data_IF_230616544575
#
_entry.id   IF_230616544575
#
_cell.length_a   1.000
_cell.length_b   1.000
_cell.length_c   1.000
_cell.angle_alpha   90.00
_cell.angle_beta   90.00
_cell.angle_gamma   90.00
#
_symmetry.space_group_name_H-M   'P 1'
#
loop_
_entity.id
_entity.type
_entity.pdbx_description
1 polymer ?
#
# COMPACT_ATOMS: atom_id res chain seq x y z
N UNK A 1 11.41 -15.71 -29.99
CA UNK A 1 12.16 -15.99 -29.04
C UNK A 1 12.94 -14.44 -29.02
N UNK A 2 12.39 -13.70 -28.73
CA UNK A 2 12.30 -12.71 -28.23
C UNK A 2 11.60 -11.35 -28.27
N UNK A 3 11.10 -11.88 -26.44
CA UNK A 3 10.27 -10.83 -25.65
C UNK A 3 10.37 -10.29 -24.13
N UNK A 4 11.78 -11.27 -23.68
CA UNK A 4 11.98 -11.05 -22.50
C UNK A 4 12.44 -9.83 -21.84
N UNK A 5 13.50 -9.44 -22.50
CA UNK A 5 14.33 -8.41 -22.42
C UNK A 5 13.73 -6.66 -22.10
N UNK A 6 12.40 -7.23 -23.19
CA UNK A 6 11.66 -5.05 -22.96
C UNK A 6 11.14 -5.30 -21.16
N UNK A 7 10.94 -5.99 -20.81
CA UNK A 7 10.15 -6.14 -19.63
C UNK A 7 11.30 -5.77 -18.51
N UNK A 8 12.22 -5.97 -18.60
CA UNK A 8 13.71 -5.62 -17.39
C UNK A 8 13.83 -4.13 -17.66
N UNK A 9 13.78 -3.61 -18.92
CA UNK A 9 14.15 -2.23 -18.65
C UNK A 9 13.43 -0.60 -17.93
N UNK A 10 11.88 -1.61 -17.75
CA UNK A 10 11.06 -0.83 -16.50
C UNK A 10 11.48 -1.16 -14.82
N UNK A 11 12.89 -0.06 -15.00
CA UNK A 11 13.24 -0.31 -13.77
C UNK A 11 12.71 -0.97 -12.57
N UNK A 12 12.69 -2.47 -12.44
CA UNK A 12 12.15 -3.29 -11.20
C UNK A 12 12.81 -2.71 -9.80
N UNK A 13 11.57 -2.15 -9.06
CA UNK A 13 12.14 -1.66 -6.98
C UNK A 13 12.22 -3.17 -7.00
N UNK A 14 13.73 -3.39 -5.99
CA UNK A 14 13.84 -4.32 -5.08
C UNK A 14 13.24 -3.47 -3.46
N UNK A 15 12.96 -5.00 -3.00
CA UNK A 15 12.10 -4.22 -2.08
C UNK A 15 12.54 -5.10 -0.59
N UNK A 16 13.26 -4.55 0.44
CA UNK A 16 13.81 -5.43 1.29
C UNK A 16 13.05 -6.24 1.80
N UNK A 17 13.11 -7.54 2.15
CA UNK A 17 12.87 -8.43 2.93
C UNK A 17 11.86 -8.43 4.05
N UNK A 18 12.29 -7.47 5.17
CA UNK A 18 11.35 -7.09 6.37
C UNK A 18 10.07 -5.99 5.66
N UNK A 19 10.19 -5.54 4.35
CA UNK A 19 9.20 -4.63 4.42
C UNK A 19 8.18 -5.50 3.40
N UNK A 20 8.19 -6.57 2.80
CA UNK A 20 7.86 -7.66 1.92
C UNK A 20 5.89 -7.85 2.14
N UNK A 21 6.06 -8.57 3.38
CA UNK A 21 4.58 -8.18 4.25
C UNK A 21 3.96 -7.11 4.05
N UNK A 22 4.42 -5.85 4.76
CA UNK A 22 3.54 -4.52 4.58
C UNK A 22 3.18 -4.16 3.34
N UNK A 23 4.28 -4.57 2.48
CA UNK A 23 3.91 -3.88 0.54
C UNK A 23 3.01 -4.65 0.04
N UNK A 24 2.50 -5.84 0.80
CA UNK A 24 1.45 -6.81 0.35
C UNK A 24 0.18 -6.57 0.84
N UNK A 25 0.26 -5.89 2.06
CA UNK A 25 -1.42 -5.67 3.18
C UNK A 25 -1.25 -4.47 2.24
N UNK A 26 -0.47 -3.07 1.65
CA UNK A 26 -0.49 -2.10 1.01
C UNK A 26 -1.10 -2.40 -0.77
N UNK A 27 -0.83 -3.35 -0.94
CA UNK A 27 -1.13 -3.59 -2.37
C UNK A 27 -2.38 -4.20 -2.84
N UNK A 28 -3.04 -5.10 -1.94
CA UNK A 28 -4.44 -5.19 -1.73
C UNK A 28 -5.15 -4.20 -1.24
N UNK A 29 -4.78 -3.22 -0.14
CA UNK A 29 -5.75 -2.51 0.03
C UNK A 29 -5.39 -1.24 -0.95
N UNK A 30 -4.51 -0.74 -1.79
CA UNK A 30 -4.57 0.27 -2.72
C UNK A 30 -5.45 0.71 -3.15
N UNK A 31 -6.70 0.55 -3.61
CA UNK A 31 -7.97 0.99 -3.84
C UNK A 31 -9.10 1.23 -3.10
N UNK A 32 -9.07 0.91 -1.50
CA UNK A 32 -9.72 0.79 -0.32
C UNK A 32 -8.90 1.96 0.43
N UNK A 33 -9.07 3.73 -0.46
CA UNK A 33 -9.08 4.62 0.56
C UNK A 33 -10.36 5.31 0.98
N UNK A 34 -10.36 5.66 2.22
CA UNK A 34 -11.32 6.64 2.79
C UNK A 34 -11.18 7.65 2.29
N UNK A 35 -12.39 8.78 1.41
CA UNK A 35 -12.19 10.02 0.87
C UNK A 35 -13.08 10.79 1.68
N UNK A 36 -13.22 12.19 1.78
CA UNK A 36 -14.41 13.20 1.98
C UNK A 36 -14.71 13.89 0.77
N UNK A 37 -15.84 14.37 0.65
CA UNK A 37 -16.09 15.33 -0.16
C UNK A 37 -15.92 16.86 0.30
N UNK A 38 -15.15 17.83 -0.24
CA UNK A 38 -15.25 19.00 0.21
C UNK A 38 -15.00 20.21 -0.89
N UNK A 39 -16.12 21.26 -0.48
CA UNK A 39 -15.64 22.50 -1.45
C UNK A 39 -15.61 22.35 -2.98
N UNK A 40 -16.38 20.59 -3.43
CA UNK A 40 -15.67 20.37 -4.99
C UNK A 40 -14.43 20.05 -5.09
N UNK A 41 -13.79 19.43 -4.17
CA UNK A 41 -12.85 18.46 -4.60
C UNK A 41 -12.69 17.25 -3.42
N UNK A 42 -11.86 16.27 -3.78
CA UNK A 42 -11.96 14.79 -3.04
C UNK A 42 -10.55 15.25 -1.79
N UNK A 43 -10.80 14.91 -0.87
CA UNK A 43 -9.91 15.01 0.25
C UNK A 43 -9.47 13.15 0.93
N UNK A 44 -8.55 12.48 0.12
CA UNK A 44 -7.69 11.40 0.60
C UNK A 44 -7.56 11.22 2.00
N UNK A 45 -8.12 10.78 3.08
CA UNK A 45 -7.84 10.77 4.13
C UNK A 45 -6.67 9.77 4.81
N UNK A 46 -6.91 8.37 4.65
CA UNK A 46 -6.00 7.43 4.65
C UNK A 46 -6.60 5.89 3.78
N UNK A 47 -5.99 4.97 3.85
CA UNK A 47 -6.62 3.82 3.96
C UNK A 47 -7.49 3.17 5.22
N UNK A 48 -8.52 2.11 4.80
CA UNK A 48 -9.60 1.77 5.46
C UNK A 48 -9.23 0.80 6.50
N UNK A 49 -8.66 0.86 7.62
CA UNK A 49 -8.33 -0.31 8.90
C UNK A 49 -8.69 -0.87 8.90
N UNK A 50 -10.72 -0.80 8.03
CA UNK A 50 -11.17 -2.87 8.23
C UNK A 50 -10.64 -3.26 6.98
N UNK A 51 -10.60 -2.94 6.28
CA UNK A 51 -9.77 -3.24 4.66
C UNK A 51 -8.50 -3.92 4.88
N UNK A 52 -7.61 -3.65 6.16
CA UNK A 52 -6.17 -3.67 6.40
C UNK A 52 -6.18 -4.58 7.51
N UNK A 53 -6.95 -4.62 8.59
CA UNK A 53 -7.43 -5.69 9.27
C UNK A 53 -7.54 -7.27 8.38
N UNK A 54 -8.51 -7.04 7.27
CA UNK A 54 -8.92 -8.33 6.43
C UNK A 54 -7.53 -8.56 5.53
N UNK A 55 -6.96 -7.70 5.28
CA UNK A 55 -5.86 -8.11 4.03
C UNK A 55 -4.97 -8.89 5.28
N UNK A 56 -4.25 -8.35 6.43
CA UNK A 56 -3.20 -9.12 7.33
C UNK A 56 -3.84 -10.33 7.37
N UNK A 57 -5.12 -10.66 8.31
CA UNK A 57 -5.59 -12.26 8.07
C UNK A 57 -5.45 -12.99 7.04
N UNK A 58 -5.84 -12.36 5.87
CA UNK A 58 -5.55 -13.17 4.40
C UNK A 58 -4.12 -13.58 4.26
N UNK A 59 -3.22 -12.25 4.49
CA UNK A 59 -1.83 -12.48 4.67
C UNK A 59 -1.05 -13.60 5.40
N UNK A 60 -2.49 -13.85 6.52
CA UNK A 60 -1.97 -14.49 7.50
C UNK A 60 -0.21 -13.79 8.48
N UNK A 61 -0.55 -12.76 8.52
CA UNK A 61 1.26 -11.77 9.41
C UNK A 61 0.71 -12.43 10.50
N UNK A 62 1.70 -12.56 11.28
CA UNK A 62 2.16 -12.90 12.65
C UNK A 62 1.89 -12.11 13.41
N UNK A 63 1.21 -12.15 14.34
CA UNK A 63 0.41 -11.02 15.87
C UNK A 63 1.88 -10.60 16.20
N UNK A 64 2.78 -11.05 16.42
CA UNK A 64 4.39 -10.45 17.05
C UNK A 64 4.77 -9.63 15.93
N UNK A 65 4.38 -9.87 14.74
CA UNK A 65 4.44 -9.10 13.31
C UNK A 65 3.58 -7.82 12.60
N UNK A 66 2.57 -7.93 13.65
CA UNK A 66 1.26 -7.24 13.11
C UNK A 66 1.32 -5.56 13.41
N UNK A 67 1.94 -5.22 14.55
CA UNK A 67 2.45 -3.60 15.01
C UNK A 67 3.96 -3.58 13.58
N UNK A 68 4.53 -3.79 13.73
CA UNK A 68 5.65 -3.71 12.79
C UNK A 68 5.05 -3.30 11.24
N UNK A 69 3.86 -4.27 10.50
CA UNK A 69 3.69 -4.21 9.42
C UNK A 69 2.58 -3.12 9.08
N UNK A 70 2.34 -2.66 10.54
CA UNK A 70 1.04 -1.69 10.31
C UNK A 70 1.87 -0.19 10.23
N UNK A 71 2.81 -0.12 11.01
CA UNK A 71 3.81 1.29 11.07
C UNK A 71 4.32 1.15 9.81
N UNK A 72 4.88 -0.03 8.85
CA UNK A 72 5.50 0.14 7.95
C UNK A 72 4.78 0.66 6.50
N UNK A 73 2.90 -0.04 6.84
CA UNK A 73 2.13 0.50 5.72
C UNK A 73 1.67 1.72 5.78
N UNK A 74 1.47 2.62 7.49
CA UNK A 74 1.55 3.77 7.50
C UNK A 74 2.51 4.93 6.47
N UNK A 75 3.82 4.41 6.46
CA UNK A 75 4.97 5.38 5.52
C UNK A 75 4.14 5.10 4.31
N UNK A 76 3.69 4.44 3.39
CA UNK A 76 3.81 4.17 2.42
C UNK A 76 2.23 4.83 2.13
N UNK A 77 0.40 4.57 2.97
CA UNK A 77 -0.04 5.37 3.10
C UNK A 77 0.21 6.83 3.12
N UNK A 78 0.91 7.23 3.88
CA UNK A 78 0.77 8.66 3.98
C UNK A 78 1.51 9.42 2.58
N UNK A 79 2.81 8.78 1.84
CA UNK A 79 3.29 9.34 0.92
C UNK A 79 2.03 8.96 -0.39
N UNK A 80 1.41 7.61 -0.30
CA UNK A 80 0.67 7.77 -0.69
C UNK A 80 -0.33 8.79 -1.28
N UNK A 81 -1.11 8.97 0.37
CA UNK A 81 -2.34 10.18 0.44
C UNK A 81 -2.07 11.60 0.03
N UNK A 82 -0.35 12.00 0.04
CA UNK A 82 0.29 13.39 -0.60
C UNK A 82 0.41 13.30 -2.05
N UNK A 83 0.49 12.49 -2.65
CA UNK A 83 0.62 12.17 -4.20
C UNK A 83 -1.08 11.99 -4.74
N UNK A 84 -2.14 11.73 -4.16
CA UNK A 84 -3.26 11.59 -4.38
C UNK A 84 -4.08 12.97 -4.13
N UNK A 85 -3.43 13.62 -3.02
CA UNK A 85 -4.01 14.99 -2.60
C UNK A 85 -3.43 16.09 -3.38
N UNK A 86 -2.18 15.86 -4.10
CA UNK A 86 -1.68 16.99 -4.82
C UNK A 86 -2.15 17.02 -6.53
N UNK A 87 -3.15 16.01 -6.42
CA UNK A 87 -3.69 16.03 -7.86
C UNK A 87 -4.78 17.00 -7.94
#
# INVERSE_FOLDING_TARGET
MCSDDARRDAGGFELWEEHVEAFQVFYLCARQWRFSLGFGTVWYEGLDLGAVDVAMRRLRVPDERSETVLLQLRVMEEEGRDVLNAR
#
